data_IF_284148512570
#
_entry.id   IF_284148512570
#
_cell.length_a   1.000
_cell.length_b   1.000
_cell.length_c   1.000
_cell.angle_alpha   90.00
_cell.angle_beta   90.00
_cell.angle_gamma   90.00
#
_symmetry.space_group_name_H-M   'P 1'
#
loop_
_entity.id
_entity.type
_entity.pdbx_description
1 polymer ?
#
# COMPACT_ATOMS: atom_id res chain seq x y z
N UNK A 1 -55.95 -15.83 -16.25
CA UNK A 1 -55.05 -15.26 -17.09
C UNK A 1 -55.43 -13.68 -16.17
N UNK A 2 -53.93 -13.85 -15.93
CA UNK A 2 -53.87 -12.41 -15.31
C UNK A 2 -52.22 -12.13 -15.78
N UNK A 3 -52.25 -11.47 -16.30
CA UNK A 3 -51.01 -10.88 -17.44
C UNK A 3 -50.49 -9.48 -16.54
N UNK A 4 -49.49 -9.96 -15.65
CA UNK A 4 -48.31 -8.65 -14.81
C UNK A 4 -47.74 -7.82 -15.97
N UNK A 5 -48.67 -6.95 -16.57
CA UNK A 5 -47.42 -5.71 -17.09
C UNK A 5 -46.23 -4.97 -16.15
N UNK A 6 -45.61 -5.67 -16.63
CA UNK A 6 -44.55 -5.32 -16.01
C UNK A 6 -43.84 -3.88 -16.48
N UNK A 7 -44.41 -2.50 -15.70
CA UNK A 7 -44.00 -1.44 -16.35
C UNK A 7 -42.18 -0.99 -16.38
N UNK A 8 -41.68 -1.34 -17.51
CA UNK A 8 -40.49 -1.29 -17.92
C UNK A 8 -39.81 0.70 -17.84
N UNK A 9 -39.24 0.72 -16.53
CA UNK A 9 -38.97 2.16 -16.42
C UNK A 9 -37.72 2.27 -17.32
N UNK A 10 -38.20 3.43 -18.41
CA UNK A 10 -36.63 3.87 -19.04
C UNK A 10 -36.05 4.24 -18.11
N UNK A 11 -34.43 3.71 -17.74
CA UNK A 11 -33.21 4.08 -17.14
C UNK A 11 -33.07 5.25 -18.17
N UNK A 12 -32.75 6.22 -17.31
CA UNK A 12 -32.33 7.98 -18.01
C UNK A 12 -31.32 7.27 -18.65
N UNK A 13 -30.62 7.47 -20.16
CA UNK A 13 -29.90 7.54 -20.98
C UNK A 13 -28.71 8.28 -20.23
N UNK A 14 -27.48 7.74 -19.91
CA UNK A 14 -25.98 8.39 -19.75
C UNK A 14 -25.90 9.21 -20.03
N UNK A 15 -25.88 10.45 -19.43
CA UNK A 15 -24.78 11.33 -19.88
C UNK A 15 -23.65 11.35 -20.27
N UNK A 16 -23.56 11.71 -21.77
CA UNK A 16 -21.55 12.03 -21.75
C UNK A 16 -21.89 13.03 -21.48
N UNK A 17 -20.56 13.88 -20.28
CA UNK A 17 -20.81 14.52 -19.63
C UNK A 17 -20.58 15.93 -20.17
N UNK A 18 -20.77 17.06 -19.77
CA UNK A 18 -20.39 18.09 -19.92
C UNK A 18 -19.24 18.11 -19.42
N UNK A 19 -18.38 19.09 -19.86
CA UNK A 19 -17.20 19.28 -18.98
C UNK A 19 -17.62 19.58 -17.34
N UNK A 20 -16.75 18.55 -16.61
CA UNK A 20 -17.08 18.63 -15.48
C UNK A 20 -16.51 20.18 -14.87
N UNK A 21 -16.96 21.31 -14.42
CA UNK A 21 -16.69 22.37 -13.96
C UNK A 21 -16.30 22.17 -12.62
N UNK A 22 -15.38 22.27 -12.23
CA UNK A 22 -14.96 22.30 -10.12
C UNK A 22 -15.35 23.84 -10.25
N UNK A 23 -16.60 24.13 -9.79
CA UNK A 23 -16.48 25.50 -8.94
C UNK A 23 -16.31 25.24 -7.63
N UNK A 24 -15.64 26.41 -6.93
CA UNK A 24 -15.63 26.48 -5.37
C UNK A 24 -16.51 27.09 -4.95
N UNK A 25 -17.46 26.48 -3.82
CA UNK A 25 -18.17 26.78 -3.21
C UNK A 25 -17.45 28.13 -2.42
N UNK A 26 -18.40 29.80 -2.49
CA UNK A 26 -17.94 30.86 -1.90
C UNK A 26 -17.63 30.83 -0.51
N UNK A 27 -18.67 29.45 -0.07
CA UNK A 27 -19.38 30.00 1.59
C UNK A 27 -17.81 28.69 2.15
N UNK A 28 -17.19 29.02 2.74
CA UNK A 28 -16.33 28.05 2.96
C UNK A 28 -16.53 28.08 4.87
N UNK A 29 -16.74 26.60 4.98
CA UNK A 29 -16.96 26.50 6.60
C UNK A 29 -15.16 26.07 7.26
N UNK A 30 -14.68 26.95 7.91
CA UNK A 30 -13.38 27.27 8.93
C UNK A 30 -13.90 26.97 10.24
N UNK A 31 -12.94 25.88 10.64
CA UNK A 31 -13.29 24.88 11.79
C UNK A 31 -11.79 24.57 12.47
N UNK A 32 -11.89 25.34 13.63
CA UNK A 32 -10.56 25.13 14.60
C UNK A 32 -10.47 23.87 14.79
N UNK A 33 -9.27 23.20 14.71
CA UNK A 33 -9.03 21.75 14.70
C UNK A 33 -7.79 22.08 16.13
N UNK A 34 -7.99 21.43 17.12
CA UNK A 34 -6.83 20.95 18.12
C UNK A 34 -6.06 19.88 18.17
N UNK A 35 -4.89 19.43 18.00
CA UNK A 35 -4.43 18.26 18.10
C UNK A 35 -4.75 17.08 19.07
N UNK A 36 -4.65 16.28 18.78
CA UNK A 36 -5.46 15.30 19.99
C UNK A 36 -4.50 15.22 21.21
N UNK A 37 -3.01 15.29 21.21
CA UNK A 37 -2.55 15.24 22.49
C UNK A 37 -2.87 16.47 23.51
N UNK A 38 -3.46 17.92 22.74
CA UNK A 38 -3.98 19.19 23.80
C UNK A 38 -4.87 18.85 24.42
N UNK A 39 -5.87 17.83 23.88
CA UNK A 39 -7.20 16.98 24.79
C UNK A 39 -7.30 16.42 26.06
N UNK A 40 -7.21 17.06 27.06
CA UNK A 40 -6.97 16.48 27.87
C UNK A 40 -8.23 16.27 28.85
N UNK A 41 -8.30 14.75 29.64
CA UNK A 41 -9.69 14.39 30.30
C UNK A 41 -10.44 13.86 29.72
N UNK A 42 -11.10 15.32 29.46
CA UNK A 42 -12.74 15.08 28.71
C UNK A 42 -12.83 15.43 27.12
N UNK A 43 -12.77 14.44 25.63
CA UNK A 43 -13.06 15.42 24.87
C UNK A 43 -14.14 15.38 24.59
N UNK A 44 -14.40 16.95 24.18
CA UNK A 44 -15.42 17.46 23.23
C UNK A 44 -15.30 17.17 21.88
N UNK A 45 -15.96 15.63 21.60
CA UNK A 45 -15.70 14.79 20.46
C UNK A 45 -16.33 16.02 18.95
N UNK A 46 -17.01 17.35 19.40
CA UNK A 46 -16.96 18.05 18.67
C UNK A 46 -15.94 18.88 17.96
N UNK A 47 -14.80 18.56 18.23
CA UNK A 47 -13.56 19.65 18.17
C UNK A 47 -12.26 18.69 17.19
N UNK A 48 -12.86 17.33 17.39
CA UNK A 48 -12.36 16.53 16.02
C UNK A 48 -11.78 16.92 14.69
N UNK A 49 -11.36 16.25 14.15
CA UNK A 49 -11.18 16.82 12.30
C UNK A 49 -12.46 16.04 12.28
N UNK A 50 -12.50 14.67 12.55
CA UNK A 50 -14.24 13.90 12.08
C UNK A 50 -14.63 13.56 13.39
N UNK A 51 -16.06 13.81 13.06
CA UNK A 51 -17.24 13.39 13.66
C UNK A 51 -17.06 11.49 13.71
N UNK A 52 -18.03 10.74 14.81
CA UNK A 52 -18.59 9.41 14.88
C UNK A 52 -19.66 9.65 13.47
N UNK A 53 -20.54 10.41 13.26
CA UNK A 53 -21.35 10.55 11.66
C UNK A 53 -20.75 10.46 10.66
N UNK A 54 -19.82 11.46 10.74
CA UNK A 54 -19.32 11.94 9.50
C UNK A 54 -17.91 10.43 8.72
N UNK A 55 -17.33 9.77 10.33
CA UNK A 55 -16.37 8.73 10.00
C UNK A 55 -17.56 7.69 9.62
N UNK A 56 -18.71 7.34 10.15
CA UNK A 56 -19.23 6.04 9.49
C UNK A 56 -19.82 6.28 8.39
N UNK A 57 -20.42 7.69 7.99
CA UNK A 57 -20.73 7.76 6.16
C UNK A 57 -19.25 7.86 5.42
N UNK A 58 -17.92 8.18 5.87
CA UNK A 58 -16.68 7.86 4.97
C UNK A 58 -17.18 6.32 5.04
N UNK A 59 -16.54 5.65 6.31
CA UNK A 59 -16.71 4.40 5.96
C UNK A 59 -17.71 3.42 5.31
N UNK A 60 -18.58 3.86 5.33
CA UNK A 60 -20.12 3.67 4.41
C UNK A 60 -19.94 3.82 3.09
N UNK A 61 -19.39 4.74 2.87
CA UNK A 61 -19.18 5.50 1.35
C UNK A 61 -17.68 4.73 0.81
N UNK A 62 -16.96 4.32 1.56
CA UNK A 62 -15.62 3.26 1.01
C UNK A 62 -15.82 2.15 1.15
N UNK A 63 -16.69 1.39 1.71
CA UNK A 63 -17.35 0.11 1.57
C UNK A 63 -18.11 0.10 0.13
N UNK A 64 -18.68 0.68 0.22
CA UNK A 64 -19.77 1.20 -1.03
C UNK A 64 -19.06 1.13 -2.12
N UNK A 65 -18.14 1.85 -2.28
CA UNK A 65 -16.84 2.14 -3.41
C UNK A 65 -16.13 0.76 -3.68
N UNK A 66 -15.43 0.19 -2.47
CA UNK A 66 -15.46 -1.01 -2.56
C UNK A 66 -16.08 -2.18 -3.29
N UNK A 67 -17.07 -2.34 -2.47
CA UNK A 67 -18.03 -3.38 -3.13
C UNK A 67 -18.50 -3.10 -4.44
N UNK A 68 -18.82 -1.84 -4.90
CA UNK A 68 -18.44 -1.51 -6.35
C UNK A 68 -17.45 -1.95 -7.66
N UNK A 69 -16.45 -1.63 -6.94
CA UNK A 69 -15.19 -2.13 -7.83
C UNK A 69 -14.86 -3.26 -7.98
N UNK A 70 -15.48 -4.09 -6.81
CA UNK A 70 -14.77 -5.59 -6.83
C UNK A 70 -16.42 -6.46 -8.18
N UNK A 71 -17.45 -5.98 -7.76
CA UNK A 71 -18.94 -6.44 -8.59
C UNK A 71 -18.28 -5.74 -10.21
N UNK A 72 -17.74 -5.09 -10.19
CA UNK A 72 -17.74 -4.03 -11.90
C UNK A 72 -16.27 -5.10 -12.42
N UNK A 73 -16.01 -6.29 -11.52
CA UNK A 73 -14.71 -7.36 -12.49
C UNK A 73 -15.43 -8.06 -13.29
N UNK A 74 -17.00 -8.40 -12.94
CA UNK A 74 -17.65 -8.76 -13.56
C UNK A 74 -18.47 -8.40 -14.99
N UNK A 75 -18.51 -6.64 -14.90
CA UNK A 75 -19.49 -5.51 -15.95
C UNK A 75 -18.42 -5.59 -16.56
N UNK A 76 -17.65 -6.14 -17.69
CA UNK A 76 -16.97 -5.81 -18.85
C UNK A 76 -17.04 -4.22 -19.58
N UNK A 77 -18.30 -3.65 -19.45
CA UNK A 77 -19.00 -2.58 -20.35
C UNK A 77 -18.46 -1.07 -19.65
N UNK A 78 -18.49 -1.11 -18.10
CA UNK A 78 -18.31 -0.30 -17.76
C UNK A 78 -16.91 0.77 -17.73
N UNK A 79 -16.47 2.22 -18.63
CA UNK A 79 -15.90 2.47 -18.89
C UNK A 79 -15.30 3.43 -17.81
N UNK A 80 -15.72 3.58 -16.79
CA UNK A 80 -15.34 4.18 -15.59
C UNK A 80 -14.23 3.48 -14.44
N UNK A 81 -12.79 2.76 -14.80
CA UNK A 81 -11.63 1.88 -14.24
C UNK A 81 -11.73 3.07 -13.08
N UNK A 82 -12.23 2.46 -11.69
CA UNK A 82 -12.38 2.55 -10.57
C UNK A 82 -10.17 2.49 -10.35
N UNK A 83 -9.86 3.62 -9.40
CA UNK A 83 -8.44 3.28 -9.24
C UNK A 83 -8.58 2.62 -7.95
N UNK A 84 -8.43 1.55 -8.43
CA UNK A 84 -8.20 0.36 -6.82
C UNK A 84 -6.56 0.67 -6.29
N UNK A 85 -5.73 1.42 -6.10
CA UNK A 85 -4.33 2.07 -5.30
C UNK A 85 -4.82 2.42 -4.68
N UNK A 86 -4.35 1.71 -3.12
CA UNK A 86 -4.68 2.42 -1.68
C UNK A 86 -5.82 1.64 -1.60
N UNK A 87 -6.94 0.84 -2.32
CA UNK A 87 -8.13 -0.20 -1.79
C UNK A 87 -7.41 -2.04 -1.71
N UNK A 88 -6.39 -2.11 -2.26
CA UNK A 88 -6.06 -3.20 -2.27
C UNK A 88 -6.03 -4.02 -0.61
N UNK A 89 -6.23 -3.09 0.34
CA UNK A 89 -6.27 -3.64 1.46
C UNK A 89 -7.53 -3.87 2.04
N UNK A 90 -8.44 -3.40 1.32
CA UNK A 90 -10.16 -3.44 1.24
C UNK A 90 -10.47 -4.56 0.06
N UNK A 91 -9.90 -5.08 -0.79
CA UNK A 91 -10.37 -5.66 -1.60
C UNK A 91 -10.16 -7.44 -1.46
N UNK A 92 -10.44 -8.33 -1.77
CA UNK A 92 -9.64 -9.52 -2.23
C UNK A 92 -8.43 -10.15 -1.42
N UNK A 93 -7.54 -9.58 -2.36
CA UNK A 93 -6.02 -9.39 -1.84
C UNK A 93 -5.95 -9.55 -0.26
N UNK A 94 -6.52 -8.53 0.28
CA UNK A 94 -6.02 -8.88 2.05
C UNK A 94 -6.23 -10.18 2.28
N UNK A 95 -7.71 -10.92 2.12
CA UNK A 95 -8.27 -12.18 2.69
C UNK A 95 -7.47 -13.05 2.42
N UNK A 96 -6.62 -12.64 0.93
CA UNK A 96 -6.01 -13.95 0.46
C UNK A 96 -4.43 -13.78 1.02
N UNK A 97 -4.13 -12.90 1.14
CA UNK A 97 -2.57 -12.42 1.88
C UNK A 97 -2.56 -13.18 3.07
N UNK A 98 -3.47 -12.60 4.02
CA UNK A 98 -3.60 -12.79 5.43
C UNK A 98 -3.91 -14.65 5.44
N UNK A 99 -4.85 -15.21 4.94
CA UNK A 99 -4.30 -16.59 4.33
C UNK A 99 -3.42 -17.14 3.81
N UNK A 100 -2.64 -17.02 3.11
CA UNK A 100 -1.29 -17.00 2.66
C UNK A 100 -0.45 -17.45 3.61
N UNK A 101 -0.34 -15.81 4.74
CA UNK A 101 0.58 -15.92 5.76
C UNK A 101 -0.33 -16.85 6.63
N UNK A 102 -1.30 -17.00 7.19
CA UNK A 102 -1.74 -17.94 8.18
C UNK A 102 -1.35 -19.36 7.97
N UNK A 103 -1.18 -19.66 6.53
CA UNK A 103 -1.25 -21.07 6.00
C UNK A 103 0.24 -21.62 6.35
N UNK A 104 1.24 -20.44 5.90
CA UNK A 104 2.78 -20.35 5.95
C UNK A 104 3.52 -20.50 7.73
N UNK A 105 2.39 -19.77 8.77
CA UNK A 105 2.37 -19.58 10.26
C UNK A 105 2.23 -21.22 10.61
N UNK A 106 0.77 -21.75 10.33
CA UNK A 106 0.51 -22.88 10.53
C UNK A 106 1.67 -23.93 10.37
N UNK A 107 2.38 -24.01 8.99
CA UNK A 107 2.90 -25.14 8.93
C UNK A 107 3.80 -25.09 9.59
N UNK A 108 4.73 -24.05 10.05
CA UNK A 108 6.19 -24.05 10.86
C UNK A 108 5.61 -24.33 12.28
N UNK A 109 4.51 -24.11 12.73
CA UNK A 109 4.02 -24.59 14.40
C UNK A 109 3.50 -26.11 14.35
N UNK A 110 3.16 -26.39 12.86
CA UNK A 110 3.41 -28.08 12.69
C UNK A 110 4.56 -28.76 12.62
N UNK A 111 5.27 -28.17 12.19
CA UNK A 111 6.62 -28.82 12.17
C UNK A 111 7.27 -28.97 13.41
N UNK A 112 7.11 -27.81 14.06
CA UNK A 112 7.57 -27.66 15.47
C UNK A 112 7.05 -28.84 16.57
N UNK A 113 5.52 -28.72 16.33
CA UNK A 113 5.03 -29.76 17.33
C UNK A 113 5.31 -31.21 17.09
N UNK A 114 5.61 -31.71 15.54
CA UNK A 114 6.17 -32.77 15.34
C UNK A 114 7.50 -33.37 15.67
N UNK A 115 8.35 -32.20 15.79
CA UNK A 115 9.32 -32.40 16.19
C UNK A 115 9.63 -32.96 17.41
N UNK A 116 9.00 -32.12 18.61
CA UNK A 116 8.47 -31.93 19.76
C UNK A 116 7.98 -33.08 20.38
N UNK A 117 6.91 -33.65 19.32
CA UNK A 117 6.57 -34.99 20.12
C UNK A 117 7.67 -36.20 19.33
N UNK A 118 8.62 -36.15 18.79
CA UNK A 118 10.03 -37.19 18.46
C UNK A 118 10.83 -37.02 19.39
N UNK A 119 10.69 -36.38 19.79
CA UNK A 119 11.77 -35.39 21.40
C UNK A 119 12.98 -35.11 20.80
N UNK A 120 12.71 -34.77 19.26
CA UNK A 120 14.22 -33.93 18.89
C UNK A 120 14.61 -32.54 19.32
N UNK A 121 15.79 -32.84 20.02
CA UNK A 121 16.48 -31.36 20.71
C UNK A 121 18.00 -31.27 20.21
N UNK A 122 18.54 -30.35 20.02
CA UNK A 122 17.78 -29.05 20.01
C UNK A 122 16.79 -29.26 18.50
N UNK A 123 16.30 -28.48 17.88
CA UNK A 123 15.29 -28.41 17.10
C UNK A 123 16.09 -28.38 15.60
N UNK A 124 15.56 -28.53 15.47
CA UNK A 124 15.83 -28.79 13.30
C UNK A 124 15.37 -27.56 12.49
N UNK A 125 16.22 -26.64 12.76
CA UNK A 125 16.21 -25.27 11.69
C UNK A 125 15.94 -25.38 10.47
N UNK A 126 17.08 -25.87 10.40
CA UNK A 126 17.24 -26.36 8.20
C UNK A 126 15.66 -26.81 7.92
N UNK A 127 15.25 -28.25 8.67
CA UNK A 127 13.71 -28.69 8.67
C UNK A 127 12.63 -27.92 8.40
N UNK A 128 12.61 -26.83 9.58
CA UNK A 128 11.89 -25.80 9.61
C UNK A 128 11.84 -24.61 8.68
N UNK A 129 12.83 -24.49 8.38
CA UNK A 129 13.29 -23.07 7.34
C UNK A 129 13.23 -23.78 5.79
N UNK A 130 13.51 -25.25 5.44
CA UNK A 130 12.56 -25.82 3.94
C UNK A 130 11.21 -25.86 3.84
N UNK A 131 10.66 -26.30 5.27
CA UNK A 131 9.06 -25.76 5.28
C UNK A 131 8.64 -24.58 4.87
N UNK A 132 8.83 -23.67 5.56
CA UNK A 132 8.77 -22.07 4.90
C UNK A 132 8.92 -21.49 4.06
N UNK A 133 10.01 -22.18 3.03
CA UNK A 133 10.73 -21.92 1.92
C UNK A 133 9.83 -21.91 0.41
N UNK A 134 8.67 -22.65 0.42
CA UNK A 134 7.65 -22.33 -0.78
C UNK A 134 6.88 -21.30 -0.82
N UNK A 135 6.09 -21.39 0.79
CA UNK A 135 5.51 -19.89 1.14
C UNK A 135 6.20 -18.38 0.45
N UNK A 136 7.86 -18.10 0.96
CA UNK A 136 8.75 -17.41 1.10
C UNK A 136 8.59 -16.78 -0.33
N UNK A 137 8.52 -18.33 -1.35
CA UNK A 137 9.08 -18.10 -2.87
C UNK A 137 7.97 -17.78 -3.68
N UNK A 138 6.40 -18.34 -2.91
CA UNK A 138 5.27 -17.78 -3.69
C UNK A 138 5.23 -16.29 -3.24
N UNK A 139 5.10 -15.50 -2.06
CA UNK A 139 5.02 -14.22 -1.72
C UNK A 139 5.82 -13.20 -2.61
N UNK A 140 6.93 -13.92 -2.97
CA UNK A 140 7.87 -13.18 -3.40
C UNK A 140 7.66 -13.35 -5.03
N UNK A 141 7.57 -13.95 -5.86
CA UNK A 141 6.95 -14.17 -6.95
C UNK A 141 5.90 -13.42 -7.17
N UNK A 142 4.37 -13.09 -6.18
CA UNK A 142 3.70 -12.82 -6.79
C UNK A 142 4.01 -10.63 -6.21
N UNK A 143 4.97 -10.53 -5.50
CA UNK A 143 5.39 -9.42 -5.22
C UNK A 143 6.86 -9.33 -6.55
N UNK A 144 7.20 -10.00 -7.45
CA UNK A 144 7.78 -9.37 -8.42
C UNK A 144 6.73 -9.31 -9.85
N UNK A 145 5.39 -9.84 -9.98
CA UNK A 145 4.38 -10.20 -10.85
C UNK A 145 4.29 -8.65 -10.21
N UNK A 146 3.59 -8.48 -9.63
CA UNK A 146 2.92 -7.09 -9.19
C UNK A 146 3.44 -6.06 -9.57
N UNK A 147 4.55 -5.61 -8.92
CA UNK A 147 5.83 -5.02 -9.34
C UNK A 147 6.36 -4.27 -10.87
N UNK A 148 5.83 -5.93 -12.04
CA UNK A 148 6.05 -6.12 -13.22
C UNK A 148 4.38 -5.04 -13.67
N UNK A 149 3.35 -5.09 -13.39
CA UNK A 149 2.01 -4.76 -13.72
C UNK A 149 2.14 -3.49 -13.22
N UNK A 150 2.65 -2.83 -12.20
CA UNK A 150 2.25 -1.79 -11.74
C UNK A 150 3.63 -0.79 -13.07
N UNK A 151 4.80 -1.35 -13.26
CA UNK A 151 5.47 -1.11 -14.41
C UNK A 151 4.98 -0.77 -15.85
N UNK A 152 4.45 -1.75 -15.97
CA UNK A 152 3.66 -1.32 -17.25
C UNK A 152 2.41 -0.45 -17.42
N UNK A 153 1.77 -0.38 -16.02
CA UNK A 153 0.82 0.62 -16.17
C UNK A 153 1.21 1.74 -16.06
N UNK A 154 2.38 2.45 -15.51
CA UNK A 154 3.14 3.65 -15.58
C UNK A 154 3.60 3.68 -16.99
N UNK A 155 4.20 3.08 -17.61
CA UNK A 155 4.31 3.17 -18.99
C UNK A 155 2.90 3.21 -19.80
N UNK A 156 1.85 2.94 -19.37
CA UNK A 156 1.12 3.20 -20.46
C UNK A 156 0.46 4.69 -20.44
N UNK A 157 0.23 4.76 -19.24
CA UNK A 157 0.05 6.22 -18.49
C UNK A 157 0.99 7.27 -19.34
N UNK A 158 2.27 7.21 -19.51
CA UNK A 158 2.70 8.01 -19.84
C UNK A 158 3.24 8.13 -21.21
N UNK A 159 2.84 7.16 -22.45
CA UNK A 159 2.46 6.94 -23.20
C UNK A 159 0.67 7.77 -24.08
N UNK A 160 -0.14 7.51 -22.77
CA UNK A 160 -1.17 8.31 -22.89
C UNK A 160 -1.39 9.55 -23.05
N UNK A 161 -0.56 10.38 -21.83
CA UNK A 161 -0.38 11.56 -21.25
C UNK A 161 0.48 12.43 -22.26
N UNK A 162 1.86 11.63 -23.10
CA UNK A 162 2.61 12.49 -24.15
C UNK A 162 1.82 12.62 -25.27
N UNK A 163 1.16 11.81 -25.68
CA UNK A 163 0.02 11.99 -27.07
C UNK A 163 -0.99 13.03 -26.94
N UNK A 164 -1.51 13.42 -25.44
CA UNK A 164 -2.49 13.94 -25.30
C UNK A 164 -2.05 15.53 -24.85
N UNK A 165 -0.69 15.81 -25.11
CA UNK A 165 -0.45 17.30 -24.20
C UNK A 165 -0.90 17.79 -25.36
N UNK A 166 -1.73 19.24 -25.62
CA UNK A 166 -0.96 20.19 -26.33
C UNK A 166 -0.74 20.65 -26.60
N UNK A 167 0.11 20.69 -27.71
CA UNK A 167 1.45 21.73 -28.26
C UNK A 167 1.25 22.96 -27.89
N UNK A 168 1.12 23.25 -26.41
CA UNK A 168 1.30 25.25 -25.92
C UNK A 168 2.41 25.57 -26.74
N UNK A 169 2.55 25.75 -27.89
CA UNK A 169 3.50 26.27 -28.34
C UNK A 169 3.58 27.83 -28.42
N UNK A 170 3.71 28.20 -27.19
CA UNK A 170 3.40 29.35 -26.71
C UNK A 170 3.92 30.43 -27.65
N UNK A 171 3.77 31.04 -28.65
CA UNK A 171 3.88 32.29 -29.45
C UNK A 171 4.88 33.01 -28.22
N UNK A 172 6.05 33.28 -28.21
CA UNK A 172 7.18 33.57 -27.99
C UNK A 172 7.36 34.71 -28.25
N UNK A 173 6.21 36.05 -28.11
CA UNK A 173 6.01 37.30 -29.24
C UNK A 173 7.19 37.99 -27.86
N UNK A 174 8.57 37.84 -28.49
CA UNK A 174 9.41 39.19 -28.28
C UNK A 174 9.32 39.95 -28.53
N UNK A 175 8.63 40.65 -27.16
CA UNK A 175 8.47 41.93 -27.19
C UNK A 175 9.48 42.23 -26.25
N UNK A 176 10.86 43.08 -26.54
CA UNK A 176 12.04 43.85 -25.83
C UNK A 176 11.10 44.38 -25.22
N UNK A 177 12.05 45.35 -24.14
CA UNK A 177 11.92 46.52 -23.15
C UNK A 177 12.95 46.07 -22.56
N UNK A 178 13.95 46.75 -22.51
CA UNK A 178 14.86 46.77 -21.06
C UNK A 178 14.32 47.40 -20.12
N UNK A 179 14.92 46.68 -19.00
CA UNK A 179 14.45 47.21 -17.31
C UNK A 179 15.70 46.95 -16.50
N UNK A 180 16.82 47.56 -16.37
CA UNK A 180 18.18 47.50 -15.38
C UNK A 180 17.68 47.69 -14.13
N UNK A 181 17.45 46.60 -13.53
CA UNK A 181 17.88 46.82 -12.20
C UNK A 181 18.56 45.86 -11.15
N UNK A 182 19.82 45.97 -10.55
CA UNK A 182 19.84 45.01 -9.43
C UNK A 182 20.14 43.67 -9.43
N UNK A 183 21.42 43.02 -9.83
CA UNK A 183 21.78 41.97 -8.61
C UNK A 183 21.63 41.51 -7.51
N UNK A 184 20.98 40.31 -7.51
CA UNK A 184 21.56 39.70 -5.98
C UNK A 184 22.03 38.65 -6.38
N UNK A 185 23.30 38.12 -6.08
CA UNK A 185 23.68 36.46 -6.42
C UNK A 185 23.30 35.35 -5.41
N UNK A 186 22.45 34.84 -5.85
CA UNK A 186 22.61 33.12 -5.34
C UNK A 186 23.79 32.49 -5.92
N UNK A 187 24.21 31.38 -4.82
CA UNK A 187 25.35 30.91 -4.86
C UNK A 187 25.19 29.49 -5.96
N UNK A 188 26.56 29.31 -7.08
CA UNK A 188 26.46 28.14 -7.71
C UNK A 188 26.86 26.87 -6.88
N UNK A 189 25.73 26.28 -7.65
CA UNK A 189 25.98 24.35 -7.52
C UNK A 189 26.64 23.69 -8.62
N UNK A 190 27.43 23.25 -8.48
CA UNK A 190 28.40 22.48 -9.56
C UNK A 190 27.49 21.44 -10.11
N UNK A 191 27.02 21.62 -11.50
CA UNK A 191 26.43 20.68 -12.68
C UNK A 191 27.85 20.09 -12.57
N UNK A 192 27.60 18.28 -12.35
CA UNK A 192 28.09 17.32 -12.53
C UNK A 192 27.54 16.61 -13.80
N UNK A 193 29.13 17.14 -14.83
CA UNK A 193 28.76 16.16 -15.93
C UNK A 193 29.17 15.03 -16.43
N UNK A 194 28.16 13.85 -16.23
CA UNK A 194 29.03 12.37 -16.51
C UNK A 194 28.56 12.38 -17.90
N UNK A 195 29.33 12.15 -18.85
CA UNK A 195 30.29 12.13 -19.98
C UNK A 195 29.53 10.14 -20.55
N UNK A 196 28.43 10.12 -21.21
CA UNK A 196 28.17 8.76 -21.03
C UNK A 196 28.87 7.88 -22.07
N UNK A 197 29.82 7.13 -22.04
CA UNK A 197 30.93 6.54 -22.61
C UNK A 197 30.00 4.99 -22.62
N UNK A 198 29.45 4.37 -23.89
CA UNK A 198 29.27 3.70 -24.13
C UNK A 198 30.36 2.35 -24.52
N UNK A 199 30.57 1.59 -23.15
CA UNK A 199 30.82 0.40 -23.30
C UNK A 199 30.13 -0.72 -22.81
N UNK A 200 30.17 -2.17 -23.60
CA UNK A 200 29.56 -3.59 -23.39
C UNK A 200 29.82 -4.18 -22.44
N UNK A 201 28.91 -4.00 -21.62
CA UNK A 201 29.12 -4.52 -20.24
C UNK A 201 27.96 -6.47 -20.20
N UNK A 202 29.03 -7.27 -20.55
CA UNK A 202 28.98 -8.54 -19.72
C UNK A 202 28.15 -8.64 -18.76
N UNK A 203 26.86 -9.42 -18.53
CA UNK A 203 25.84 -9.80 -17.82
C UNK A 203 26.51 -10.39 -16.37
N UNK A 204 26.85 -9.31 -15.37
CA UNK A 204 27.10 -10.00 -14.14
C UNK A 204 25.99 -10.25 -13.22
N UNK A 205 25.46 -11.06 -13.06
CA UNK A 205 24.42 -11.53 -12.34
C UNK A 205 24.32 -10.45 -11.19
N UNK A 206 23.55 -9.72 -10.58
CA UNK A 206 22.82 -9.38 -9.59
C UNK A 206 23.56 -9.62 -8.18
N UNK A 207 25.09 -9.62 -7.56
CA UNK A 207 25.05 -10.03 -6.39
C UNK A 207 24.09 -10.09 -5.40
N UNK A 208 23.09 -10.70 -4.51
CA UNK A 208 22.04 -11.02 -3.89
C UNK A 208 22.83 -9.82 -2.43
N UNK A 209 21.61 -8.98 -2.29
CA UNK A 209 22.09 -8.54 -1.29
C UNK A 209 22.57 -9.06 0.14
N UNK A 210 23.36 -8.58 0.74
CA UNK A 210 23.42 -9.34 2.09
C UNK A 210 22.44 -9.35 3.03
N UNK A 211 22.15 -10.68 3.15
CA UNK A 211 21.06 -10.72 4.35
C UNK A 211 22.08 -9.71 5.84
N UNK A 212 20.85 -8.97 6.36
CA UNK A 212 21.21 -7.84 7.47
C UNK A 212 21.71 -9.17 8.73
N UNK A 213 23.33 -9.20 8.98
CA UNK A 213 23.49 -9.92 10.08
C UNK A 213 22.87 -9.48 11.45
N UNK A 214 22.33 -10.47 11.79
CA UNK A 214 21.72 -10.59 13.37
C UNK A 214 23.21 -10.28 14.38
N UNK A 215 23.68 -8.65 14.33
CA UNK A 215 24.62 -8.57 15.42
C UNK A 215 23.89 -8.58 16.44
N UNK A 216 24.11 -9.41 17.29
CA UNK A 216 23.65 -9.61 18.79
C UNK A 216 23.80 -8.30 19.58
N UNK A 217 22.76 -7.68 19.72
CA UNK A 217 22.74 -6.19 20.18
C UNK A 217 22.98 -7.08 21.84
N UNK A 218 23.58 -6.93 22.62
CA UNK A 218 23.44 -7.37 24.13
C UNK A 218 22.57 -5.92 25.33
N UNK A 219 21.29 -6.62 25.23
CA UNK A 219 20.31 -5.96 26.06
C UNK A 219 19.40 -5.43 25.61
N UNK A 220 18.62 -5.69 24.62
CA UNK A 220 16.90 -5.93 24.61
C UNK A 220 16.40 -7.09 25.24
N UNK A 221 16.36 -7.00 26.78
CA UNK A 221 15.76 -7.66 27.05
C UNK A 221 14.10 -7.49 26.49
N UNK A 222 13.53 -8.74 25.89
CA UNK A 222 12.14 -8.48 25.80
C UNK A 222 11.16 -9.10 26.97
N UNK A 223 11.32 -8.27 27.80
CA UNK A 223 10.21 -8.49 29.06
C UNK A 223 8.85 -8.77 28.28
N UNK A 224 8.45 -9.95 27.94
CA UNK A 224 7.23 -10.53 27.36
C UNK A 224 6.73 -10.80 29.46
N UNK A 225 5.52 -10.05 28.97
CA UNK A 225 4.31 -9.27 29.66
C UNK A 225 3.77 -11.16 30.08
N UNK A 226 3.99 -11.62 30.52
CA UNK A 226 3.75 -13.57 31.11
C UNK A 226 3.81 -13.35 32.43
N UNK A 227 2.61 -13.03 33.12
CA UNK A 227 1.93 -13.38 34.07
C UNK A 227 1.24 -14.86 34.24
N UNK A 228 2.12 -15.72 33.65
CA UNK A 228 1.65 -17.23 33.59
C UNK A 228 3.31 -18.02 34.30
N UNK A 229 3.39 -18.69 35.65
CA UNK A 229 4.22 -19.50 36.31
C UNK A 229 4.71 -20.62 35.23
N UNK A 230 5.34 -20.89 34.93
CA UNK A 230 5.93 -22.07 34.00
C UNK A 230 6.02 -22.44 34.97
N UNK A 231 5.03 -24.00 34.69
CA UNK A 231 4.83 -24.50 35.91
C UNK A 231 5.26 -25.49 35.29
N UNK A 232 7.21 -26.16 35.87
CA UNK A 232 7.69 -27.45 35.24
C UNK A 232 7.35 -29.06 35.52
N UNK A 233 7.26 -29.82 35.27
CA UNK A 233 6.54 -31.00 35.26
C UNK A 233 7.92 -31.39 36.31
N UNK A 234 7.43 -32.31 37.30
CA UNK A 234 7.66 -32.92 38.54
C UNK A 234 9.14 -33.97 37.85
N UNK A 235 10.66 -33.62 38.38
CA UNK A 235 11.58 -34.47 38.31
C UNK A 235 12.65 -33.45 37.14
N UNK A 236 12.61 -32.14 36.69
CA UNK A 236 12.83 -30.98 35.86
C UNK A 236 14.46 -30.28 36.97
N UNK A 237 15.14 -31.03 37.25
CA UNK A 237 16.35 -30.20 38.12
C UNK A 237 17.05 -29.46 37.02
N UNK A 238 17.44 -27.81 37.22
CA UNK A 238 18.13 -27.46 36.34
C UNK A 238 19.83 -27.21 37.33
N UNK A 239 20.23 -27.67 36.26
CA UNK A 239 21.75 -28.07 36.42
C UNK A 239 22.27 -25.96 36.23
N UNK A 240 22.46 -25.17 37.09
CA UNK A 240 22.74 -24.21 37.34
C UNK A 240 24.12 -23.85 36.97
N UNK A 241 24.71 -23.50 35.53
CA UNK A 241 25.79 -23.13 35.00
C UNK A 241 26.85 -22.17 35.75
#
# INVERSE_FOLDING_TARGET
>A
VEDGVSEEKDEPEFYRGSPRVVLFDEEVLVRRVRPVYQIGGKIDRRILWYQEDEYKEIMWKARRLVKRALNDEENTNNEEKYCLRGLEHVTNSVTRRTKQNLDGREAVLDEQCLQFQKEVFPLDDDKIASIYLPYTKSHRAEAIERANLDAQEVDLYQQQTASSTPSLRATRTSNSSNSSHSSLQSPKTPRNTFARSSSSSSFKSPKSPASPSLVNKPGMMFTYGVDKTIQYPAGMTLETI
#
